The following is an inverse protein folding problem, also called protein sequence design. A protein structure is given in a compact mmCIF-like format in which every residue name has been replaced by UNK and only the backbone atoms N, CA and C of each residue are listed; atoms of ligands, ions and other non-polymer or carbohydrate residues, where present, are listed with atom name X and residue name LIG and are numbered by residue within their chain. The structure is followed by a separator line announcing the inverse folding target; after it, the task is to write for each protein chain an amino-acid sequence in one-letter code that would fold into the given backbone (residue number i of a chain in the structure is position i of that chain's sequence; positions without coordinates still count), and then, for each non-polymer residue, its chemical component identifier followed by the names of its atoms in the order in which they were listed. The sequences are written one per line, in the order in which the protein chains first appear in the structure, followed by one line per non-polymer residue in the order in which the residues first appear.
data_IF_575500685489
#
_entry.id   IF_575500685489
#
_cell.length_a   1.000
_cell.length_b   1.000
_cell.length_c   1.000
_cell.angle_alpha   90.00
_cell.angle_beta   90.00
_cell.angle_gamma   90.00
#
_symmetry.space_group_name_H-M   'P 1'
#
loop_
_entity.id
_entity.type
_entity.pdbx_description
1 polymer ?
#
# COMPACT_ATOMS: atom_id res chain seq x y z
N UNK A 1 9.18 -49.58 25.85
CA UNK A 1 10.67 -48.64 25.00
C UNK A 1 9.90 -46.94 24.78
N UNK A 2 10.52 -46.32 25.98
CA UNK A 2 11.21 -44.95 25.57
C UNK A 2 11.82 -44.39 24.55
N UNK A 3 11.51 -43.77 23.17
CA UNK A 3 12.20 -43.19 22.59
C UNK A 3 12.44 -41.73 22.93
N UNK A 4 13.89 -41.51 23.38
CA UNK A 4 14.56 -40.43 23.01
C UNK A 4 14.91 -39.92 22.00
N UNK A 5 14.42 -38.73 21.33
CA UNK A 5 14.54 -38.15 20.49
C UNK A 5 16.47 -36.82 21.13
N UNK A 6 17.48 -37.32 20.15
CA UNK A 6 18.92 -36.55 20.43
C UNK A 6 19.06 -36.18 19.34
N UNK A 7 18.43 -34.39 19.22
CA UNK A 7 18.74 -33.39 18.94
C UNK A 7 20.15 -32.84 19.38
N UNK A 8 20.79 -33.20 18.69
CA UNK A 8 22.32 -32.76 18.93
C UNK A 8 22.39 -30.75 18.62
N UNK A 9 23.39 -30.03 19.45
CA UNK A 9 23.29 -28.61 19.89
C UNK A 9 24.47 -28.22 18.47
N UNK A 10 24.11 -28.44 17.73
CA UNK A 10 25.35 -27.61 16.11
C UNK A 10 24.32 -26.71 15.71
N UNK A 11 24.60 -25.00 16.26
CA UNK A 11 25.32 -23.94 15.70
C UNK A 11 24.62 -22.77 16.14
N UNK A 12 25.92 -22.28 17.19
CA UNK A 12 26.22 -20.89 17.69
C UNK A 12 26.02 -20.25 16.38
N UNK A 13 25.37 -18.89 16.85
CA UNK A 13 25.62 -17.79 16.18
C UNK A 13 26.33 -17.43 15.21
N UNK A 14 25.69 -16.59 14.49
CA UNK A 14 26.77 -15.35 13.88
C UNK A 14 25.38 -14.54 13.32
N UNK A 15 25.93 -12.97 13.21
CA UNK A 15 25.47 -12.15 12.96
C UNK A 15 24.57 -11.73 11.66
N UNK A 16 23.44 -11.29 11.80
CA UNK A 16 23.64 -10.12 11.23
C UNK A 16 22.61 -9.03 12.21
N UNK A 17 23.05 -7.87 12.55
CA UNK A 17 22.72 -6.59 12.56
C UNK A 17 22.23 -6.14 10.81
N UNK A 18 20.98 -6.64 10.47
CA UNK A 18 20.55 -6.46 9.39
C UNK A 18 19.32 -5.57 9.81
N UNK A 19 18.88 -4.81 9.87
CA UNK A 19 18.09 -3.74 9.87
C UNK A 19 16.67 -4.35 8.63
N UNK A 20 15.88 -4.64 9.10
CA UNK A 20 14.57 -4.58 8.79
C UNK A 20 14.07 -4.69 7.54
N UNK A 21 14.51 -5.69 6.82
CA UNK A 21 14.16 -6.61 5.59
C UNK A 21 12.55 -6.38 5.90
N UNK A 22 11.63 -5.59 5.70
CA UNK A 22 10.29 -5.35 5.64
C UNK A 22 9.75 -6.91 4.96
N UNK A 23 9.64 -8.04 5.14
CA UNK A 23 9.48 -9.33 5.17
C UNK A 23 7.58 -8.67 4.40
N UNK A 24 6.96 -8.30 3.10
CA UNK A 24 6.04 -7.74 2.96
C UNK A 24 4.92 -8.84 2.87
N UNK A 25 4.53 -9.33 3.73
CA UNK A 25 3.44 -10.60 4.04
C UNK A 25 2.41 -9.46 4.13
N UNK A 26 1.80 -9.98 2.82
CA UNK A 26 0.65 -9.30 1.97
C UNK A 26 -1.05 -10.46 2.09
N UNK A 27 -1.22 -11.58 3.14
CA UNK A 27 -2.23 -11.88 2.64
C UNK A 27 -3.17 -11.53 3.20
N UNK A 28 -3.48 -9.97 3.79
CA UNK A 28 -4.50 -9.49 4.33
C UNK A 28 -4.77 -7.72 4.42
N UNK A 29 -4.07 -7.04 3.57
CA UNK A 29 -3.96 -5.71 3.69
C UNK A 29 -5.55 -5.40 3.14
N UNK A 30 -6.14 -5.79 2.35
CA UNK A 30 -7.60 -5.20 2.33
C UNK A 30 -8.34 -5.31 3.55
N UNK A 31 -8.55 -6.36 4.59
CA UNK A 31 -8.79 -6.58 5.50
C UNK A 31 -8.93 -5.69 6.69
N UNK A 32 -7.26 -5.70 6.93
CA UNK A 32 -7.32 -4.71 7.69
C UNK A 32 -7.31 -2.90 7.23
N UNK A 33 -7.23 -2.59 6.29
CA UNK A 33 -7.42 -1.05 6.37
C UNK A 33 -9.29 -1.30 5.95
N UNK A 34 -10.30 -2.25 6.07
CA UNK A 34 -11.60 -2.31 6.15
C UNK A 34 -11.93 -2.24 7.50
N UNK A 35 -11.16 -2.90 8.41
CA UNK A 35 -11.32 -2.62 9.59
C UNK A 35 -11.16 -1.28 10.21
N UNK A 36 -10.05 -0.34 9.47
CA UNK A 36 -9.63 0.77 10.26
C UNK A 36 -11.03 1.52 9.78
N UNK A 37 -11.54 1.46 8.40
CA UNK A 37 -12.51 2.21 7.89
C UNK A 37 -14.00 2.00 8.92
N UNK A 38 -14.22 0.72 8.88
CA UNK A 38 -15.77 0.20 9.64
C UNK A 38 -15.64 -0.23 10.75
N UNK A 39 -14.55 -0.24 11.59
CA UNK A 39 -14.71 -0.84 12.86
C UNK A 39 -14.16 0.64 13.75
N UNK A 40 -12.72 1.24 13.22
CA UNK A 40 -12.32 2.19 14.02
C UNK A 40 -13.09 3.50 13.11
N UNK A 41 -13.43 3.43 12.30
CA UNK A 41 -14.32 4.47 12.05
C UNK A 41 -13.09 5.80 11.29
N UNK A 42 -11.99 5.23 10.65
CA UNK A 42 -11.39 6.12 9.90
C UNK A 42 -11.95 6.83 8.78
N UNK A 43 -11.38 7.95 8.71
CA UNK A 43 -11.35 8.40 6.80
C UNK A 43 -10.33 6.82 6.20
N UNK A 44 -11.05 6.93 4.92
CA UNK A 44 -10.51 6.17 3.84
C UNK A 44 -8.93 6.64 3.56
N UNK A 45 -8.52 7.73 3.40
CA UNK A 45 -7.19 8.46 3.28
C UNK A 45 -5.98 8.11 4.55
N UNK A 46 -6.75 8.19 5.79
CA UNK A 46 -6.19 8.28 6.36
C UNK A 46 -5.64 6.75 7.15
N UNK A 47 -6.40 5.68 6.92
CA UNK A 47 -6.57 4.08 6.88
C UNK A 47 -5.69 3.55 6.04
N UNK A 48 -4.99 4.43 4.80
CA UNK A 48 -4.42 4.17 3.48
C UNK A 48 -3.17 4.82 4.56
N UNK A 49 -2.80 5.58 5.05
CA UNK A 49 -1.76 6.30 5.47
C UNK A 49 -1.19 5.30 6.63
N UNK A 50 -2.08 5.22 7.49
CA UNK A 50 -1.47 3.86 8.82
C UNK A 50 -1.79 2.56 8.41
N UNK A 51 -2.20 2.16 7.51
CA UNK A 51 -1.45 0.94 6.47
C UNK A 51 -0.12 1.18 5.84
N UNK A 52 0.29 2.08 5.30
CA UNK A 52 1.29 2.07 4.50
C UNK A 52 2.54 1.87 5.53
N UNK A 53 2.09 2.79 6.87
CA UNK A 53 3.39 2.84 8.11
C UNK A 53 3.12 1.36 8.20
N UNK A 54 1.97 0.64 8.91
CA UNK A 54 1.99 -0.42 9.23
C UNK A 54 2.50 -2.07 8.55
N UNK A 55 2.55 -1.48 7.53
CA UNK A 55 3.45 -2.30 6.08
C UNK A 55 4.56 -2.41 5.83
N UNK A 56 5.43 -1.37 6.37
CA UNK A 56 6.84 -1.14 6.28
C UNK A 56 6.82 -0.53 4.79
N UNK A 57 5.78 0.60 4.36
CA UNK A 57 5.69 1.41 3.17
C UNK A 57 6.60 2.31 3.11
N UNK A 58 6.11 2.87 4.56
CA UNK A 58 6.85 4.59 4.86
C UNK A 58 6.79 4.38 6.17
N UNK A 59 8.08 5.20 6.74
CA UNK A 59 8.57 5.30 8.30
C UNK A 59 7.36 6.49 8.84
N UNK A 60 7.29 5.97 10.33
CA UNK A 60 6.23 7.03 10.82
C UNK A 60 6.20 8.46 10.95
N UNK A 61 8.14 8.86 10.21
CA UNK A 61 7.99 10.11 10.46
C UNK A 61 7.46 10.45 9.18
N UNK A 62 7.39 9.81 8.19
CA UNK A 62 6.92 9.85 6.72
C UNK A 62 4.95 10.38 6.59
N UNK A 63 4.93 9.33 8.31
CA UNK A 63 3.44 9.56 8.20
C UNK A 63 2.22 11.03 8.28
N UNK A 64 3.25 11.99 9.14
CA UNK A 64 2.46 12.92 9.77
C UNK A 64 2.21 13.73 7.90
N UNK A 65 3.11 13.84 7.24
CA UNK A 65 3.72 14.50 5.88
C UNK A 65 2.14 14.04 5.29
N UNK A 66 1.94 12.93 4.98
CA UNK A 66 0.55 12.29 4.51
C UNK A 66 -0.67 12.23 4.83
N UNK A 67 -0.68 12.35 5.79
CA UNK A 67 -2.25 12.92 6.81
C UNK A 67 -2.53 14.59 6.34
N UNK A 68 -1.12 15.22 6.21
CA UNK A 68 -1.55 16.93 6.07
C UNK A 68 -1.87 16.91 4.29
N UNK A 69 -2.42 16.25 3.66
CA UNK A 69 -2.38 16.20 2.40
C UNK A 69 -4.04 16.81 2.41
N UNK A 70 -3.82 17.89 1.61
CA UNK A 70 -5.59 18.50 1.05
C UNK A 70 -6.30 17.97 -0.01
N UNK A 71 -7.41 17.67 -0.04
CA UNK A 71 -7.57 17.29 -1.61
C UNK A 71 -7.39 18.60 -2.15
N UNK A 72 -6.80 17.78 -3.63
CA UNK A 72 -6.78 18.84 -5.00
C UNK A 72 -6.96 18.69 -6.02
N UNK A 73 -6.95 18.20 -7.18
CA UNK A 73 -7.61 18.12 -8.27
C UNK A 73 -8.00 16.46 -8.34
N UNK A 74 -6.68 15.83 -7.39
CA UNK A 74 -7.57 14.49 -7.24
C UNK A 74 -8.58 14.20 -5.63
N UNK A 75 -8.98 12.88 -5.71
CA UNK A 75 -9.72 12.77 -4.68
C UNK A 75 -8.31 12.50 -3.59
N UNK A 76 -9.06 12.42 -2.14
CA UNK A 76 -8.08 12.64 -1.04
C UNK A 76 -7.67 11.06 -1.29
N UNK A 77 -7.84 10.44 -1.20
CA UNK A 77 -7.10 8.41 -1.75
C UNK A 77 -6.05 8.58 -2.59
N UNK A 78 -6.27 9.01 -3.88
CA UNK A 78 -5.64 9.24 -4.76
C UNK A 78 -4.22 9.83 -4.44
N UNK A 79 -4.91 11.16 -3.77
CA UNK A 79 -3.72 12.17 -3.38
C UNK A 79 -2.83 11.41 -2.64
N UNK A 80 -3.47 10.82 -1.46
CA UNK A 80 -2.41 9.58 -0.58
C UNK A 80 -1.76 8.72 -0.84
N UNK A 81 -2.45 7.96 -1.84
CA UNK A 81 -1.45 7.19 -2.66
C UNK A 81 -0.13 7.80 -3.32
N UNK A 82 -0.33 8.59 -4.09
CA UNK A 82 0.48 9.21 -4.49
C UNK A 82 1.94 9.32 -3.50
N UNK A 83 1.62 10.53 -2.71
CA UNK A 83 2.55 10.41 -1.69
C UNK A 83 2.89 8.95 -0.95
N UNK A 84 2.10 8.41 -0.88
CA UNK A 84 3.16 6.88 -0.18
C UNK A 84 3.97 6.28 -1.15
N UNK A 85 3.49 6.19 -2.37
CA UNK A 85 4.38 5.94 -3.60
C UNK A 85 5.57 6.37 -3.36
N UNK A 86 5.52 7.91 -3.20
CA UNK A 86 6.91 8.74 -3.41
C UNK A 86 7.92 8.84 -2.31
N UNK A 87 7.34 8.94 -0.84
CA UNK A 87 8.04 8.34 0.18
C UNK A 87 8.39 6.88 0.44
N UNK A 88 8.01 5.99 -0.62
CA UNK A 88 8.59 4.83 -0.37
C UNK A 88 9.52 4.51 -1.60
N UNK A 89 9.74 5.10 -2.64
CA UNK A 89 10.61 5.62 -3.41
C UNK A 89 11.65 6.53 -2.81
N UNK A 90 11.91 7.17 -1.84
CA UNK A 90 12.96 7.67 -1.32
C UNK A 90 13.59 6.91 -0.44
N UNK A 91 12.74 5.77 0.43
CA UNK A 91 13.27 4.94 1.39
C UNK A 91 14.02 3.93 0.65
N UNK A 92 13.35 3.52 -0.54
CA UNK A 92 13.83 2.21 -1.60
C UNK A 92 15.22 2.28 -2.44
N UNK A 93 16.24 2.34 -1.72
CA UNK A 93 17.32 1.99 -3.08
C UNK A 93 16.99 1.43 -4.00
N UNK A 94 17.06 1.53 -5.03
CA UNK A 94 16.96 0.74 -6.54
C UNK A 94 18.23 -0.19 -6.48
N UNK A 95 18.25 -1.09 -6.94
CA UNK A 95 18.36 -2.34 -6.83
C UNK A 95 19.44 -2.47 -8.00
N UNK A 96 20.54 -2.43 -8.44
CA UNK A 96 21.30 -2.06 -9.95
C UNK A 96 20.89 -3.23 -10.74
N UNK A 97 20.43 -3.50 -11.96
CA UNK A 97 19.72 -3.80 -12.78
C UNK A 97 18.38 -4.31 -12.55
N UNK A 98 17.54 -3.69 -11.76
CA UNK A 98 16.24 -3.65 -12.09
C UNK A 98 16.11 -2.22 -12.77
N UNK A 99 14.53 -2.49 -13.76
CA UNK A 99 14.17 -1.41 -14.52
C UNK A 99 13.94 0.27 -13.38
N UNK A 100 14.64 1.01 -14.15
CA UNK A 100 14.74 2.47 -13.49
C UNK A 100 13.18 2.65 -13.42
N UNK A 101 12.88 2.92 -12.09
CA UNK A 101 11.44 3.63 -11.92
C UNK A 101 10.89 4.56 -12.26
N UNK A 102 10.56 4.70 -13.20
CA UNK A 102 9.97 6.30 -13.11
C UNK A 102 8.47 6.08 -12.16
N UNK A 103 8.00 6.86 -11.25
CA UNK A 103 7.66 7.70 -10.32
C UNK A 103 6.11 8.08 -11.32
N UNK A 104 6.25 8.87 -12.05
CA UNK A 104 5.00 9.31 -13.30
C UNK A 104 4.79 7.70 -14.20
N UNK A 105 5.25 7.05 -13.86
CA UNK A 105 5.03 6.16 -14.60
C UNK A 105 3.86 4.91 -13.76
N UNK A 106 4.33 4.32 -12.93
CA UNK A 106 4.18 3.81 -11.96
C UNK A 106 2.79 4.61 -11.71
N UNK A 107 2.47 5.89 -10.91
CA UNK A 107 1.17 6.98 -10.52
C UNK A 107 0.27 6.96 -11.97
N UNK A 108 0.75 6.73 -13.31
CA UNK A 108 0.07 6.94 -14.58
C UNK A 108 -1.17 5.62 -14.61
N UNK A 109 -0.38 4.25 -14.14
CA UNK A 109 -0.74 2.86 -14.63
C UNK A 109 -1.84 2.75 -12.88
N UNK A 110 -1.38 3.11 -12.01
CA UNK A 110 -2.45 2.98 -10.91
C UNK A 110 -3.74 3.87 -10.86
N UNK A 111 -3.71 5.01 -11.80
CA UNK A 111 -4.39 6.19 -11.87
C UNK A 111 -5.60 5.53 -12.97
N UNK A 112 -4.68 5.04 -14.13
CA UNK A 112 -5.07 4.45 -15.07
C UNK A 112 -5.95 3.12 -15.08
N UNK A 113 -5.76 2.53 -13.92
CA UNK A 113 -6.83 1.04 -13.71
C UNK A 113 -7.86 1.50 -12.47
N UNK A 114 -7.29 2.43 -11.78
CA UNK A 114 -8.17 3.09 -10.79
C UNK A 114 -9.78 3.93 -11.68
N UNK A 115 -9.34 4.38 -12.28
CA UNK A 115 -10.13 5.38 -13.52
C UNK A 115 -11.05 4.44 -14.04
N UNK A 116 -10.63 2.63 -14.84
CA UNK A 116 -10.91 1.78 -14.97
C UNK A 116 -11.80 0.98 -14.02
N UNK A 117 -11.55 0.84 -13.16
CA UNK A 117 -12.30 0.31 -12.07
C UNK A 117 -13.52 1.34 -11.67
N UNK A 118 -13.32 2.85 -11.37
CA UNK A 118 -14.33 3.32 -11.04
C UNK A 118 -15.53 3.59 -12.61
N UNK A 119 -14.47 3.37 -13.82
CA UNK A 119 -15.72 3.25 -14.79
C UNK A 119 -16.90 2.20 -14.89
N UNK A 120 -16.20 1.17 -14.76
CA UNK A 120 -16.88 -0.40 -14.47
C UNK A 120 -18.16 -0.37 -13.39
N UNK A 121 -17.82 -0.15 -12.15
CA UNK A 121 -18.33 0.39 -11.47
C UNK A 121 -19.62 1.58 -11.82
N UNK A 122 -19.85 2.61 -12.28
CA UNK A 122 -20.60 3.53 -12.72
C UNK A 122 -21.51 2.93 -13.42
N UNK A 123 -20.64 1.73 -14.46
CA UNK A 123 -21.42 1.89 -15.93
C UNK A 123 -22.78 0.56 -15.19
N UNK A 124 -22.06 -0.44 -14.44
CA UNK A 124 -23.17 -0.71 -13.72
C UNK A 124 -24.19 0.07 -13.27
N UNK A 125 -24.02 1.01 -12.96
CA UNK A 125 -25.12 2.26 -11.88
C UNK A 125 -25.45 2.90 -12.48
N UNK A 126 -25.50 3.58 -13.56
CA UNK A 126 -25.93 4.35 -14.14
C UNK A 126 -25.36 5.52 -15.57
N UNK A 127 -26.27 5.99 -16.35
CA UNK A 127 -26.10 6.54 -17.72
C UNK A 127 -25.81 7.89 -17.72
N UNK A 128 -24.74 8.81 -16.97
CA UNK A 128 -24.36 9.82 -17.05
C UNK A 128 -22.91 9.79 -16.39
N UNK A 129 -22.06 10.39 -17.35
CA UNK A 129 -20.64 10.88 -17.52
C UNK A 129 -20.33 12.26 -16.65
N UNK A 130 -19.60 11.53 -15.70
CA UNK A 130 -18.51 12.14 -15.17
C UNK A 130 -18.02 11.49 -13.90
N UNK A 131 -16.71 11.02 -13.71
CA UNK A 131 -16.74 10.04 -12.50
C UNK A 131 -16.10 11.19 -10.85
N UNK A 132 -17.29 11.52 -10.95
CA UNK A 132 -17.07 12.02 -9.23
C UNK A 132 -17.68 10.55 -8.60
N UNK A 133 -16.52 10.47 -7.68
CA UNK A 133 -16.75 9.60 -6.35
C UNK A 133 -17.30 10.32 -5.59
N UNK A 134 -18.97 10.01 -5.15
CA UNK A 134 -20.30 10.00 -4.13
C UNK A 134 -19.14 9.40 -2.90
N UNK A 135 -18.70 10.36 -2.00
CA UNK A 135 -17.85 10.18 -0.51
C UNK A 135 -18.29 9.00 0.06
N UNK A 136 -19.47 8.32 -0.18
CA UNK A 136 -19.84 7.26 0.26
C UNK A 136 -19.08 5.78 -0.22
N UNK A 137 -18.59 5.94 -1.92
CA UNK A 137 -17.98 4.93 -2.93
C UNK A 137 -16.36 4.46 -1.87
N UNK A 138 -15.68 5.58 -1.39
CA UNK A 138 -14.32 5.84 -1.12
C UNK A 138 -14.32 4.74 -0.07
N UNK A 139 -15.33 4.06 0.97
CA UNK A 139 -14.95 3.10 1.60
C UNK A 139 -14.59 1.66 0.36
N UNK A 140 -15.52 1.85 -0.07
CA UNK A 140 -14.80 0.53 -1.06
C UNK A 140 -13.85 0.61 -2.42
N UNK A 141 -13.57 1.57 -2.07
CA UNK A 141 -12.64 1.99 -3.27
C UNK A 141 -10.78 2.06 -2.54
N UNK A 142 -10.86 2.70 -1.47
CA UNK A 142 -9.48 3.03 -0.97
C UNK A 142 -8.84 1.24 -0.73
N UNK A 143 -9.40 0.39 -0.54
CA UNK A 143 -8.95 -1.20 0.02
C UNK A 143 -8.51 -1.67 -1.94
N UNK A 144 -9.32 -0.90 -2.60
CA UNK A 144 -8.81 -1.42 -3.81
C UNK A 144 -7.49 -0.62 -4.27
N UNK A 145 -7.85 0.41 -4.26
CA UNK A 145 -6.67 1.30 -4.93
C UNK A 145 -5.21 0.92 -3.83
N UNK A 146 -5.40 0.71 -2.50
CA UNK A 146 -4.24 0.35 -1.91
C UNK A 146 -3.53 -0.99 -2.55
N UNK A 147 -4.45 -1.75 -2.83
CA UNK A 147 -3.99 -3.26 -3.11
C UNK A 147 -3.11 -3.08 -4.95
N UNK A 148 -3.80 -1.84 -5.78
CA UNK A 148 -3.39 -1.93 -6.76
C UNK A 148 -2.06 -0.88 -6.55
N UNK A 149 -2.20 -0.36 -5.41
CA UNK A 149 -0.59 0.37 -5.33
C UNK A 149 0.32 -0.78 -4.86
N UNK A 150 0.21 -1.64 -3.97
CA UNK A 150 0.74 -2.60 -3.80
C UNK A 150 1.45 -3.50 -4.76
N UNK A 151 1.00 -3.80 -5.62
CA UNK A 151 0.44 -4.60 -6.54
C UNK A 151 1.81 -4.01 -7.40
N UNK A 152 2.02 -3.27 -7.61
CA UNK A 152 2.36 -2.38 -8.06
C UNK A 152 4.09 -1.79 -7.62
N UNK A 153 4.16 -1.50 -6.40
CA UNK A 153 5.50 -1.86 -5.68
C UNK A 153 5.99 -2.75 -5.36
N UNK A 154 5.40 -4.08 -5.43
CA UNK A 154 5.66 -5.64 -5.56
C UNK A 154 6.82 -5.91 -7.01
N UNK A 155 5.92 -4.78 -8.12
CA UNK A 155 7.12 -5.12 -9.07
C UNK A 155 8.44 -4.91 -9.14
N UNK A 156 8.39 -3.76 -8.26
CA UNK A 156 9.61 -3.37 -8.42
C UNK A 156 10.09 -3.46 -6.60
N UNK A 157 10.52 -4.67 -6.08
CA UNK A 157 10.83 -4.77 -4.83
C UNK A 157 12.05 -3.62 -4.02
N UNK A 158 11.91 -3.11 -3.28
CA UNK A 158 13.02 -2.27 -2.76
C UNK A 158 13.97 -3.38 -1.85
N UNK A 159 15.13 -3.19 -1.44
CA UNK A 159 16.01 -4.24 -0.78
C UNK A 159 15.16 -4.78 0.19
#
# INVERSE_FOLDING_TARGET
MQFTEVVSPAMAEKHSDGKYAAELKFPNVRIHLQDLVLREKQLPSHAMANSAVHFGLISDESLEKVLAIKPTELCLCMATAATIIEEYFKGVPQRNGFPAVDFEQVLSEIFRDAKTHLKEVTVSTDHQGEIAIRSHDCYKFAPTLFDLMLQQLLRYPGR
#
